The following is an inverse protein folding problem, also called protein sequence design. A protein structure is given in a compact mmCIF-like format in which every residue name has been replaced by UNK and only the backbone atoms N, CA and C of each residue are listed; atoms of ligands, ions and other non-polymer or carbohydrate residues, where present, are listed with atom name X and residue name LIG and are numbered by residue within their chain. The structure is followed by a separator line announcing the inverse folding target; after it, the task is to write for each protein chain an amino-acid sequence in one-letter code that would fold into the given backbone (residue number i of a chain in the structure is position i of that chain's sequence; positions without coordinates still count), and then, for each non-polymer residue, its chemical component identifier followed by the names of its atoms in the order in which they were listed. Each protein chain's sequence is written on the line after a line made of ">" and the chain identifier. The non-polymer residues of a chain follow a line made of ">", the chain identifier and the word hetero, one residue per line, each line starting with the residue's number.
data_IF_135055998316
#
_entry.id   IF_135055998316
#
_cell.length_a   1.000
_cell.length_b   1.000
_cell.length_c   1.000
_cell.angle_alpha   90.00
_cell.angle_beta   90.00
_cell.angle_gamma   90.00
#
_symmetry.space_group_name_H-M   'P 1'
#
loop_
_entity.id
_entity.type
_entity.pdbx_description
1 polymer ?
#
# COMPACT_ATOMS: atom_id res chain seq x y z
N UNK A 1 79.60 25.35 -3.07
CA UNK A 1 78.14 25.58 -4.03
C UNK A 1 77.62 24.31 -4.42
N UNK A 2 77.61 23.12 -3.54
CA UNK A 2 76.36 22.20 -3.17
C UNK A 2 75.36 21.81 -2.52
N UNK A 3 75.22 22.61 -1.55
CA UNK A 3 73.98 22.61 -0.55
C UNK A 3 72.43 22.94 -0.98
N UNK A 4 72.24 24.10 -1.93
CA UNK A 4 71.49 24.57 -2.65
C UNK A 4 71.04 23.97 -3.65
N UNK A 5 71.62 23.15 -4.45
CA UNK A 5 71.13 22.53 -5.58
C UNK A 5 70.20 20.81 -5.26
N UNK A 6 71.13 20.51 -4.22
CA UNK A 6 70.73 19.31 -3.11
C UNK A 6 69.12 19.46 -2.92
N UNK A 7 69.02 20.60 -2.18
CA UNK A 7 67.59 20.90 -1.09
C UNK A 7 66.40 20.77 -2.86
N UNK A 8 67.01 21.76 -3.58
CA UNK A 8 66.35 22.24 -4.82
C UNK A 8 65.72 20.84 -5.51
N UNK A 9 66.53 19.76 -5.68
CA UNK A 9 66.35 18.73 -6.45
C UNK A 9 65.23 17.40 -5.64
N UNK A 10 65.63 17.92 -4.03
CA UNK A 10 65.20 17.19 -3.14
C UNK A 10 62.89 17.28 -2.68
N UNK A 11 63.32 18.63 -3.18
CA UNK A 11 61.64 19.47 -2.80
C UNK A 11 61.21 19.56 -4.11
N UNK A 12 61.97 19.19 -5.40
CA UNK A 12 61.03 18.72 -6.19
C UNK A 12 60.70 17.51 -6.59
N UNK A 13 61.52 16.64 -5.77
CA UNK A 13 61.38 14.78 -5.96
C UNK A 13 59.66 15.19 -4.99
N UNK A 14 60.23 15.45 -4.30
CA UNK A 14 58.74 15.38 -3.02
C UNK A 14 57.85 16.33 -3.03
N UNK A 15 57.68 17.42 -4.22
CA UNK A 15 56.83 17.49 -5.15
C UNK A 15 55.95 16.49 -5.61
N UNK A 16 56.78 16.30 -6.71
CA UNK A 16 56.29 15.04 -7.50
C UNK A 16 55.83 14.08 -7.02
N UNK A 17 56.42 13.54 -5.63
CA UNK A 17 55.94 12.27 -5.02
C UNK A 17 54.49 13.05 -4.33
N UNK A 18 54.59 13.88 -3.53
CA UNK A 18 52.86 14.51 -3.40
C UNK A 18 51.90 14.37 -4.55
N UNK A 19 52.24 14.72 -5.67
CA UNK A 19 51.07 15.10 -6.73
C UNK A 19 51.09 13.54 -7.25
N UNK A 20 51.94 12.62 -7.53
CA UNK A 20 51.81 11.19 -7.74
C UNK A 20 50.65 10.66 -6.72
N UNK A 21 51.07 10.78 -5.66
CA UNK A 21 49.80 9.94 -4.03
C UNK A 21 48.81 10.85 -4.03
N UNK A 22 48.70 12.34 -4.59
CA UNK A 22 47.24 13.08 -5.03
C UNK A 22 46.36 12.60 -5.62
N UNK A 23 46.90 12.55 -7.01
CA UNK A 23 46.48 11.70 -8.20
C UNK A 23 45.73 9.98 -8.14
N UNK A 24 46.76 9.32 -7.01
CA UNK A 24 46.48 8.07 -6.60
C UNK A 24 45.17 8.05 -6.31
N UNK A 25 44.98 8.81 -5.15
CA UNK A 25 44.04 9.54 -4.21
C UNK A 25 42.66 9.65 -4.90
N UNK A 26 42.64 10.59 -5.72
CA UNK A 26 41.77 10.99 -6.80
C UNK A 26 41.01 9.50 -7.10
N UNK A 27 41.96 8.82 -8.47
CA UNK A 27 42.00 7.70 -9.30
C UNK A 27 40.91 6.63 -8.11
N UNK A 28 42.00 6.65 -6.66
CA UNK A 28 41.32 5.26 -5.70
C UNK A 28 39.65 5.90 -5.86
N UNK A 29 39.27 7.11 -5.39
CA UNK A 29 38.18 7.64 -5.07
C UNK A 29 36.75 7.57 -6.50
N UNK A 30 37.42 7.33 -7.53
CA UNK A 30 36.81 7.50 -8.36
C UNK A 30 36.30 6.21 -8.85
N UNK A 31 37.50 5.46 -8.55
CA UNK A 31 37.26 3.97 -8.92
C UNK A 31 35.68 3.42 -7.60
N UNK A 32 35.95 4.07 -6.76
CA UNK A 32 34.77 3.34 -5.58
C UNK A 32 33.24 4.02 -6.14
N UNK A 33 33.34 4.75 -6.77
CA UNK A 33 31.71 4.91 -7.21
C UNK A 33 31.22 3.70 -8.49
N UNK A 34 31.69 2.95 -8.68
CA UNK A 34 31.75 1.49 -9.71
C UNK A 34 31.81 0.25 -9.04
N UNK A 35 31.69 0.27 -7.39
CA UNK A 35 31.03 -0.83 -7.09
C UNK A 35 29.55 -1.39 -7.55
N UNK A 36 30.10 -2.32 -8.12
CA UNK A 36 28.87 -2.75 -9.10
C UNK A 36 27.69 -3.70 -8.12
N UNK A 37 26.90 -2.34 -8.36
CA UNK A 37 25.54 -2.53 -8.04
C UNK A 37 25.12 -4.80 -8.82
N UNK A 38 25.45 -5.61 -8.04
CA UNK A 38 25.09 -7.04 -8.26
C UNK A 38 23.79 -6.44 -8.87
N UNK A 39 22.94 -7.25 -9.77
CA UNK A 39 21.89 -7.70 -9.85
C UNK A 39 21.07 -8.29 -9.15
N UNK A 40 20.93 -7.54 -7.41
CA UNK A 40 19.60 -8.03 -7.00
C UNK A 40 18.83 -8.63 -8.06
N UNK A 41 18.64 -9.99 -7.98
CA UNK A 41 16.94 -10.32 -8.77
C UNK A 41 16.03 -10.25 -7.55
N UNK A 42 15.28 -9.06 -7.60
CA UNK A 42 13.96 -8.70 -7.04
C UNK A 42 13.57 -10.20 -6.29
N UNK A 43 13.48 -10.21 -4.89
CA UNK A 43 12.70 -10.89 -3.86
C UNK A 43 11.32 -11.58 -4.66
N UNK A 44 11.00 -13.26 -4.18
CA UNK A 44 9.79 -13.31 -4.91
C UNK A 44 8.75 -12.14 -3.96
N UNK A 45 7.64 -11.21 -4.85
CA UNK A 45 7.07 -10.74 -4.00
C UNK A 45 7.65 -9.30 -3.59
N UNK A 46 8.44 -8.85 -4.04
CA UNK A 46 9.68 -7.42 -3.75
C UNK A 46 9.16 -6.65 -4.33
N UNK A 47 7.88 -5.75 -4.32
CA UNK A 47 6.97 -4.84 -4.26
C UNK A 47 7.62 -3.22 -4.24
N UNK A 48 8.57 -3.25 -2.96
CA UNK A 48 9.30 -2.24 -2.99
C UNK A 48 8.80 -1.73 -1.34
N UNK A 49 8.90 -0.46 -1.30
CA UNK A 49 8.63 0.43 0.19
C UNK A 49 7.27 0.86 0.06
N UNK A 50 7.02 1.48 -0.63
CA UNK A 50 5.52 2.56 -1.17
C UNK A 50 4.69 2.56 -0.31
N UNK A 51 3.77 0.78 0.36
CA UNK A 51 2.82 0.29 0.48
C UNK A 51 3.44 0.74 2.30
N UNK A 52 4.57 0.54 2.68
CA UNK A 52 5.06 0.30 3.91
C UNK A 52 5.22 1.52 4.30
N UNK A 53 5.58 2.29 3.19
CA UNK A 53 5.59 4.24 3.39
C UNK A 53 4.19 4.81 3.46
N UNK A 54 3.39 4.39 2.71
CA UNK A 54 1.38 5.03 2.71
C UNK A 54 1.00 4.52 4.12
N UNK A 55 1.36 3.47 4.81
CA UNK A 55 0.66 2.59 5.94
C UNK A 55 0.97 3.42 6.84
N UNK A 56 2.58 3.79 7.21
CA UNK A 56 2.96 4.81 7.95
C UNK A 56 2.92 6.49 7.82
N UNK A 57 3.06 6.82 6.50
CA UNK A 57 1.87 8.03 6.10
C UNK A 57 0.62 8.54 6.77
N UNK A 58 -0.90 7.59 6.37
CA UNK A 58 -1.83 6.89 6.97
C UNK A 58 -1.75 7.21 8.51
N UNK A 59 -1.40 5.79 9.02
CA UNK A 59 -1.03 5.66 10.73
C UNK A 59 -0.74 7.52 11.25
N UNK A 60 0.49 8.08 10.92
CA UNK A 60 0.35 9.19 11.67
C UNK A 60 -0.03 10.56 11.13
N UNK A 61 -0.60 10.56 9.95
CA UNK A 61 -1.40 11.90 9.65
C UNK A 61 -2.82 11.64 10.61
N UNK A 62 -3.29 10.62 10.62
CA UNK A 62 -4.41 10.22 10.74
C UNK A 62 -4.73 9.26 11.97
N UNK A 63 -3.76 9.22 13.05
CA UNK A 63 -4.09 8.05 14.10
C UNK A 63 -5.20 8.19 14.88
N UNK A 64 -6.57 8.66 14.71
CA UNK A 64 -7.65 8.62 14.78
C UNK A 64 -8.89 9.05 14.14
N UNK A 65 -8.15 8.14 13.00
CA UNK A 65 -9.54 8.03 11.78
C UNK A 65 -10.95 7.01 12.59
N UNK A 66 -11.44 7.59 13.23
CA UNK A 66 -12.34 6.61 14.18
C UNK A 66 -13.90 6.75 13.66
N UNK A 67 -14.62 5.51 12.93
CA UNK A 67 -15.66 6.06 12.72
C UNK A 67 -16.48 7.50 12.60
N UNK A 68 -16.66 8.23 11.25
CA UNK A 68 -17.70 9.70 11.61
C UNK A 68 -17.10 11.02 11.81
N UNK A 69 -15.72 10.56 12.14
CA UNK A 69 -14.59 11.63 12.52
C UNK A 69 -13.91 12.81 11.09
N UNK A 70 -13.68 13.41 11.69
CA UNK A 70 -13.29 14.44 10.83
C UNK A 70 -11.69 13.63 10.55
N UNK A 71 -10.81 13.03 10.48
CA UNK A 71 -9.79 12.17 10.42
C UNK A 71 -10.23 10.66 9.54
N UNK A 72 -11.13 10.10 9.63
CA UNK A 72 -11.56 9.29 8.64
C UNK A 72 -11.77 9.90 7.37
N UNK A 73 -12.90 11.03 7.37
CA UNK A 73 -13.06 11.66 5.92
C UNK A 73 -11.99 12.42 5.41
N UNK A 74 -11.06 12.35 5.64
CA UNK A 74 -9.42 13.29 5.79
C UNK A 74 -8.77 12.08 5.12
N UNK A 75 -8.76 11.09 5.52
CA UNK A 75 -8.16 9.63 5.11
C UNK A 75 -8.75 9.44 3.94
N UNK A 76 -10.26 9.63 3.66
CA UNK A 76 -10.61 9.04 2.86
C UNK A 76 -10.54 9.42 1.35
N UNK A 77 -10.09 11.23 1.67
CA UNK A 77 -9.82 12.43 0.52
C UNK A 77 -8.29 11.54 0.02
N UNK A 78 -7.70 11.38 1.33
CA UNK A 78 -6.14 10.86 1.22
C UNK A 78 -5.76 9.37 0.15
N UNK A 79 -6.86 8.97 0.56
CA UNK A 79 -7.04 7.18 -0.74
C UNK A 79 -7.46 7.62 -1.87
N UNK A 80 -8.26 8.80 -1.91
CA UNK A 80 -9.00 9.23 -3.01
C UNK A 80 -7.63 10.07 -4.16
N UNK A 81 -6.76 10.31 -3.38
CA UNK A 81 -5.32 10.79 -4.03
C UNK A 81 -4.62 10.14 -4.72
N UNK A 82 -4.05 9.14 -3.64
CA UNK A 82 -3.87 8.00 -4.15
C UNK A 82 -3.89 7.26 -5.25
N UNK A 83 -5.33 6.73 -5.18
CA UNK A 83 -6.15 6.11 -6.37
C UNK A 83 -5.37 6.97 -7.30
N UNK A 84 -6.04 8.22 -7.65
CA UNK A 84 -6.02 8.93 -8.77
C UNK A 84 -4.35 8.91 -9.40
N UNK A 85 -3.35 9.18 -8.38
CA UNK A 85 -2.09 9.29 -8.72
C UNK A 85 -1.43 7.44 -9.16
N UNK A 86 -1.72 6.93 -9.19
CA UNK A 86 -1.72 5.70 -9.77
C UNK A 86 -3.11 5.56 -11.03
N UNK A 87 -3.38 6.51 -10.80
CA UNK A 87 -4.15 6.77 -12.45
C UNK A 87 -5.66 6.03 -13.10
N UNK A 88 -6.04 5.56 -11.46
CA UNK A 88 -7.44 5.77 -11.54
C UNK A 88 -8.21 6.79 -12.01
N UNK A 89 -9.86 6.01 -11.74
CA UNK A 89 -10.83 7.15 -11.27
C UNK A 89 -11.47 6.38 -10.29
N UNK A 90 -11.17 6.93 -9.11
CA UNK A 90 -11.80 6.39 -7.85
C UNK A 90 -13.08 6.73 -7.59
N UNK A 91 -14.17 6.55 -6.93
CA UNK A 91 -15.56 7.20 -6.58
C UNK A 91 -15.45 6.93 -5.47
N UNK A 92 -16.10 8.09 -4.82
CA UNK A 92 -16.65 7.87 -3.65
C UNK A 92 -17.93 7.81 -2.90
N UNK A 93 -18.07 6.68 -2.44
CA UNK A 93 -19.89 6.18 -2.16
C UNK A 93 -19.67 7.07 -0.91
N UNK A 94 -20.82 7.68 -1.07
CA UNK A 94 -21.40 8.71 0.56
C UNK A 94 -22.52 7.70 0.92
N UNK A 95 -22.36 7.78 2.53
CA UNK A 95 -23.31 7.25 2.79
C UNK A 95 -23.77 8.03 4.65
N UNK A 96 -25.38 7.69 5.03
CA UNK A 96 -25.32 8.46 6.16
C UNK A 96 -26.38 7.20 7.10
N UNK A 97 -25.89 6.91 8.07
CA UNK A 97 -26.48 6.07 9.33
C UNK A 97 -27.09 7.25 9.81
N UNK A 98 -28.13 6.53 11.03
CA UNK A 98 -28.76 7.39 12.46
C UNK A 98 -28.65 6.46 13.65
N UNK A 99 -27.37 7.01 14.71
CA UNK A 99 -27.23 6.24 15.47
C UNK A 99 -28.28 6.26 16.27
N UNK A 100 -28.14 5.68 17.33
CA UNK A 100 -29.31 5.41 18.81
C UNK A 100 -29.78 6.43 19.04
N UNK A 101 -29.57 7.77 19.64
CA UNK A 101 -29.81 8.96 19.70
C UNK A 101 -30.24 10.03 18.51
N UNK A 102 -30.10 9.43 17.41
CA UNK A 102 -31.29 9.99 16.44
C UNK A 102 -30.26 10.83 15.73
N UNK A 103 -28.88 10.77 15.89
CA UNK A 103 -27.98 11.95 15.25
C UNK A 103 -27.51 11.32 13.85
N UNK A 104 -27.63 12.29 13.16
CA UNK A 104 -27.24 11.77 11.67
C UNK A 104 -25.28 11.60 11.27
N UNK A 105 -24.80 10.34 11.34
CA UNK A 105 -23.34 10.26 10.92
C UNK A 105 -23.02 9.92 9.46
N UNK A 106 -22.60 10.46 9.00
CA UNK A 106 -21.46 10.26 7.65
C UNK A 106 -20.23 9.44 7.78
N UNK A 107 -20.21 8.70 6.61
CA UNK A 107 -18.60 8.17 6.08
C UNK A 107 -18.99 7.66 4.55
N UNK A 108 -17.85 7.26 4.05
CA UNK A 108 -17.76 6.96 2.61
C UNK A 108 -17.27 5.50 2.32
N UNK A 109 -17.58 4.84 1.35
CA UNK A 109 -16.18 3.83 0.98
C UNK A 109 -15.76 4.78 -0.29
N UNK A 110 -14.62 4.33 -0.75
CA UNK A 110 -13.30 4.75 -1.27
C UNK A 110 -13.44 3.27 -2.61
N UNK A 111 -13.65 3.74 -3.82
CA UNK A 111 -13.60 2.49 -5.00
C UNK A 111 -12.95 2.62 -6.00
N UNK A 112 -12.25 1.82 -6.18
CA UNK A 112 -11.12 1.97 -7.79
C UNK A 112 -12.13 0.67 -8.37
N UNK A 113 -11.90 0.33 -9.69
CA UNK A 113 -12.00 -0.56 -10.77
C UNK A 113 -11.17 -1.17 -11.87
N UNK A 114 -10.61 -2.19 -12.01
CA UNK A 114 -9.86 -2.30 -12.82
C UNK A 114 -10.33 -3.51 -13.60
N UNK A 115 -10.70 -3.34 -15.07
CA UNK A 115 -10.91 -4.08 -16.02
C UNK A 115 -9.76 -5.31 -16.25
N UNK A 116 -10.33 -6.67 -16.11
CA UNK A 116 -9.83 -7.97 -16.38
C UNK A 116 -9.55 -8.36 -17.43
N UNK A 117 -8.49 -8.71 -17.65
CA UNK A 117 -8.02 -9.46 -19.25
C UNK A 117 -9.02 -10.95 -19.87
N UNK A 118 -10.15 -11.24 -18.57
CA UNK A 118 -10.95 -12.55 -18.93
C UNK A 118 -10.09 -13.79 -19.13
N UNK A 119 -11.01 -14.49 -18.40
CA UNK A 119 -10.26 -16.07 -18.41
C UNK A 119 -11.34 -16.89 -18.72
N UNK A 120 -11.16 -18.32 -19.23
CA UNK A 120 -11.81 -19.37 -19.17
C UNK A 120 -11.44 -20.53 -17.86
N UNK A 121 -12.34 -21.00 -17.05
CA UNK A 121 -12.51 -21.84 -16.53
C UNK A 121 -12.37 -23.44 -17.15
N UNK A 122 -11.48 -23.68 -16.53
CA UNK A 122 -10.92 -25.37 -17.12
C UNK A 122 -11.76 -26.38 -16.81
N UNK A 123 -13.04 -26.30 -17.89
CA UNK A 123 -14.17 -27.63 -17.52
C UNK A 123 -13.22 -28.97 -18.14
N UNK A 124 -13.77 -30.11 -16.95
CA UNK A 124 -13.72 -31.53 -16.98
C UNK A 124 -14.63 -32.01 -18.45
N UNK A 125 -14.03 -31.27 -19.53
CA UNK A 125 -14.44 -32.20 -20.59
C UNK A 125 -13.36 -32.98 -21.14
N UNK A 126 -13.96 -33.92 -21.73
CA UNK A 126 -13.53 -34.85 -22.93
C UNK A 126 -12.99 -34.01 -23.97
N UNK A 127 -11.53 -34.58 -24.67
CA UNK A 127 -11.49 -33.88 -26.13
C UNK A 127 -12.44 -33.44 -27.14
N UNK A 128 -13.21 -34.87 -26.97
CA UNK A 128 -14.25 -35.03 -28.28
C UNK A 128 -15.69 -33.99 -27.58
N UNK A 129 -16.08 -33.60 -26.74
CA UNK A 129 -16.65 -32.59 -25.72
C UNK A 129 -16.34 -31.29 -26.13
N UNK A 130 -15.11 -30.87 -26.36
CA UNK A 130 -14.85 -30.03 -26.12
C UNK A 130 -14.63 -29.40 -28.01
N UNK A 131 -15.00 -30.42 -28.44
CA UNK A 131 -14.71 -30.43 -30.19
C UNK A 131 -16.05 -29.76 -30.35
N UNK A 132 -16.03 -28.04 -31.45
CA UNK A 132 -16.96 -27.22 -31.69
C UNK A 132 -17.89 -26.06 -30.63
N UNK A 133 -17.20 -26.43 -29.51
CA UNK A 133 -17.58 -25.24 -28.23
C UNK A 133 -16.57 -23.99 -28.40
N UNK A 134 -17.04 -23.38 -28.26
CA UNK A 134 -16.13 -21.50 -27.92
C UNK A 134 -16.04 -21.40 -26.42
N UNK A 135 -15.00 -21.50 -26.46
CA UNK A 135 -14.34 -21.18 -24.66
C UNK A 135 -15.05 -19.99 -24.39
N UNK A 136 -16.02 -20.04 -22.97
CA UNK A 136 -16.59 -18.88 -22.32
C UNK A 136 -15.47 -18.62 -21.85
N UNK A 137 -15.16 -16.73 -22.32
CA UNK A 137 -14.53 -16.13 -21.85
C UNK A 137 -15.39 -15.30 -20.33
N UNK A 138 -14.99 -15.69 -19.15
CA UNK A 138 -15.41 -14.79 -17.74
C UNK A 138 -15.15 -13.78 -17.24
N UNK A 139 -16.17 -12.84 -17.32
CA UNK A 139 -15.93 -11.81 -16.54
C UNK A 139 -16.16 -11.34 -15.25
N UNK A 140 -15.72 -12.62 -14.51
CA UNK A 140 -16.02 -12.79 -13.03
C UNK A 140 -15.33 -11.07 -12.23
N UNK A 141 -15.83 -11.33 -11.13
CA UNK A 141 -15.57 -9.73 -10.38
C UNK A 141 -14.97 -10.36 -9.18
N UNK A 142 -13.60 -10.36 -8.73
CA UNK A 142 -13.01 -10.26 -7.73
C UNK A 142 -12.76 -8.70 -6.71
N UNK A 143 -13.39 -9.05 -5.70
CA UNK A 143 -13.18 -7.89 -5.05
C UNK A 143 -12.24 -7.65 -3.72
N UNK A 144 -11.36 -6.53 -3.42
CA UNK A 144 -10.80 -6.40 -3.27
C UNK A 144 -10.56 -5.69 -1.98
N UNK A 145 -10.43 -5.49 -0.52
CA UNK A 145 -10.66 -4.79 0.09
C UNK A 145 -10.24 -4.46 1.55
N UNK A 146 -10.45 -3.33 1.99
CA UNK A 146 -9.90 -2.96 3.36
C UNK A 146 -10.82 -2.16 4.24
N UNK A 147 -11.16 -1.95 5.59
CA UNK A 147 -11.49 -0.66 6.12
C UNK A 147 -10.52 0.10 6.47
N UNK A 148 -10.46 1.48 6.16
CA UNK A 148 -9.53 2.21 6.45
C UNK A 148 -10.23 3.39 8.12
N UNK A 149 -11.27 3.46 8.77
CA UNK A 149 -11.01 3.81 10.14
C UNK A 149 -9.94 2.81 11.00
N UNK A 150 -10.23 3.41 12.03
CA UNK A 150 -9.54 2.96 14.01
C UNK A 150 -10.86 2.92 14.74
N UNK A 151 -10.69 1.78 15.28
CA UNK A 151 -10.98 1.84 16.73
C UNK A 151 -10.96 2.61 18.02
N UNK A 152 -12.00 2.94 18.34
CA UNK A 152 -11.99 4.56 19.00
C UNK A 152 -10.99 4.01 20.75
N UNK A 153 -10.01 4.40 20.73
CA UNK A 153 -9.05 4.46 22.12
C UNK A 153 -9.15 5.53 23.08
N UNK A 154 -9.95 5.21 23.91
CA UNK A 154 -10.07 6.05 25.30
C UNK A 154 -8.57 6.43 25.45
N UNK A 155 -8.85 7.58 25.60
CA UNK A 155 -7.14 8.38 26.59
C UNK A 155 -7.53 8.59 27.98
N UNK A 156 -7.13 7.58 28.89
CA UNK A 156 -7.09 8.05 30.02
C UNK A 156 -6.14 9.45 30.36
N UNK A 157 -7.30 10.27 30.97
CA UNK A 157 -6.58 11.52 31.76
C UNK A 157 -5.42 10.82 32.96
N UNK A 158 -4.18 11.83 32.74
CA UNK A 158 -3.23 11.50 33.79
C UNK A 158 -3.32 11.51 34.83
N UNK A 159 -3.04 11.12 35.94
CA UNK A 159 -3.39 11.49 37.58
C UNK A 159 -2.58 12.63 37.72
N UNK A 160 -3.29 13.34 38.79
CA UNK A 160 -2.96 15.21 38.69
C UNK A 160 -1.14 14.92 39.34
N UNK A 161 -0.18 15.55 38.06
CA UNK A 161 1.25 15.39 38.78
C UNK A 161 1.92 14.53 37.87
N UNK A 162 1.16 13.66 37.26
CA UNK A 162 1.83 12.96 36.41
C UNK A 162 1.71 13.03 34.71
N UNK A 163 3.18 12.63 33.68
CA UNK A 163 2.76 13.00 32.68
C UNK A 163 2.26 12.24 31.91
N UNK A 164 1.25 13.28 30.72
CA UNK A 164 0.51 12.17 29.98
C UNK A 164 1.03 11.29 29.39
N UNK A 165 0.43 9.74 28.99
CA UNK A 165 1.66 8.67 28.83
C UNK A 165 0.77 9.18 27.29
N UNK A 166 1.95 8.89 26.42
CA UNK A 166 2.04 9.21 24.88
C UNK A 166 0.80 7.93 24.50
N UNK A 167 -0.64 8.01 24.11
CA UNK A 167 -1.07 7.39 23.39
C UNK A 167 -0.75 6.89 22.27
N UNK A 168 -0.16 5.91 22.28
CA UNK A 168 0.83 4.91 20.92
C UNK A 168 -0.60 4.03 20.26
N UNK A 169 -1.43 4.51 19.67
CA UNK A 169 -2.69 3.74 18.64
C UNK A 169 -2.55 4.55 18.01
N UNK A 170 -1.70 4.76 16.60
CA UNK A 170 -2.04 5.38 15.75
C UNK A 170 -2.55 4.74 14.51
N UNK A 171 -3.26 3.34 14.68
CA UNK A 171 -3.95 2.49 13.95
C UNK A 171 -2.90 2.01 12.72
N UNK A 172 -1.51 2.19 13.10
CA UNK A 172 -1.21 1.24 11.99
C UNK A 172 -0.91 0.21 11.89
N UNK A 173 -1.06 -0.62 12.46
CA UNK A 173 -1.62 -2.43 12.73
C UNK A 173 -2.71 -2.66 12.32
N UNK A 174 -3.82 -1.67 12.98
CA UNK A 174 -5.41 -2.06 12.28
C UNK A 174 -6.17 -0.45 11.94
N UNK A 175 -6.05 -0.14 10.77
CA UNK A 175 -5.76 -1.30 9.36
C UNK A 175 -4.60 -0.62 8.73
N UNK A 176 -4.41 0.70 8.86
CA UNK A 176 -3.36 1.21 7.94
C UNK A 176 -2.63 0.17 7.03
N UNK A 177 -1.61 -0.75 7.83
CA UNK A 177 -1.20 -1.94 6.85
C UNK A 177 -1.89 -2.66 6.09
N UNK A 178 -3.19 -3.12 6.02
CA UNK A 178 -4.22 -3.53 5.21
C UNK A 178 -4.17 -2.98 4.48
N UNK A 179 -5.09 -2.14 4.44
CA UNK A 179 -5.37 -0.63 2.97
C UNK A 179 -4.22 -0.16 2.46
N UNK A 180 -3.00 -0.07 3.04
CA UNK A 180 -1.88 0.07 2.07
C UNK A 180 -1.09 -1.22 1.68
N UNK A 181 -1.71 -2.48 2.08
CA UNK A 181 -1.23 -3.81 0.83
C UNK A 181 -2.35 -4.01 0.11
N UNK A 182 -3.78 -3.27 -0.21
CA UNK A 182 -4.56 -2.76 -0.87
C UNK A 182 -4.32 -2.04 -2.02
N UNK A 183 -3.79 -1.09 -1.93
CA UNK A 183 -3.12 -0.05 -2.32
C UNK A 183 -1.95 -0.37 -3.53
N UNK A 184 -1.33 -1.38 -2.96
CA UNK A 184 -0.07 -1.88 -3.16
C UNK A 184 -0.77 -2.94 -4.43
N UNK A 185 -1.16 -3.61 -3.81
CA UNK A 185 -2.06 -4.49 -4.62
C UNK A 185 -2.73 -3.93 -6.29
N UNK A 186 -3.36 -2.74 -6.05
CA UNK A 186 -3.73 -1.84 -7.10
C UNK A 186 -2.90 -1.43 -7.73
N UNK A 187 -1.20 -0.67 -7.09
CA UNK A 187 -0.50 -0.32 -8.47
C UNK A 187 -0.16 -1.40 -8.99
N UNK A 188 0.40 -2.77 -8.34
CA UNK A 188 1.14 -3.65 -9.07
C UNK A 188 -0.13 -4.58 -9.86
N UNK A 189 -1.34 -4.91 -9.75
CA UNK A 189 -2.77 -5.62 -10.67
C UNK A 189 -2.74 -4.45 -12.16
N UNK A 190 -2.55 -3.04 -12.20
CA UNK A 190 -2.50 -2.29 -13.13
C UNK A 190 -1.20 -2.70 -13.85
N UNK A 191 -0.17 -2.83 -13.60
CA UNK A 191 1.11 -3.39 -14.31
C UNK A 191 1.04 -4.88 -15.13
N UNK A 192 0.13 -5.77 -14.23
CA UNK A 192 0.31 -7.19 -14.44
C UNK A 192 -1.44 -7.06 -14.04
N UNK A 193 -2.19 -7.14 -15.35
CA UNK A 193 -3.36 -6.55 -15.44
C UNK A 193 -3.92 -8.32 -15.05
N UNK A 194 -5.00 -8.83 -14.18
CA UNK A 194 -5.40 -9.66 -14.02
C UNK A 194 -6.49 -10.58 -14.61
N UNK A 195 -7.02 -11.70 -14.83
CA UNK A 195 -7.94 -11.83 -15.49
C UNK A 195 -9.44 -11.88 -14.86
N UNK A 196 -9.34 -11.45 -13.90
CA UNK A 196 -10.83 -11.27 -13.25
C UNK A 196 -10.60 -9.48 -13.63
N UNK A 197 -11.75 -9.17 -13.28
CA UNK A 197 -11.76 -7.78 -13.33
C UNK A 197 -11.87 -7.08 -11.35
N UNK A 198 -11.03 -6.42 -11.03
CA UNK A 198 -10.98 -6.25 -9.60
C UNK A 198 -12.03 -5.14 -9.29
N UNK A 199 -12.37 -4.84 -8.19
CA UNK A 199 -13.02 -3.74 -7.43
C UNK A 199 -12.17 -3.71 -6.23
N UNK A 200 -11.21 -2.59 -6.03
CA UNK A 200 -10.88 -2.20 -5.20
C UNK A 200 -11.56 -1.53 -4.08
N UNK A 201 -11.90 -1.66 -3.02
CA UNK A 201 -12.75 -1.04 -1.68
C UNK A 201 -12.39 -1.04 -0.53
N UNK A 202 -12.14 0.29 -0.50
CA UNK A 202 -11.94 0.54 1.09
C UNK A 202 -12.92 1.70 1.72
N UNK A 203 -13.49 0.36 2.98
CA UNK A 203 -14.21 0.34 3.74
C UNK A 203 -14.16 1.72 4.81
N UNK A 204 -15.19 2.86 4.68
CA UNK A 204 -15.59 3.43 5.60
C UNK A 204 -16.27 2.90 6.77
N UNK A 205 -16.33 3.82 8.35
CA UNK A 205 -16.32 2.83 9.15
C UNK A 205 -17.03 1.18 9.43
N UNK A 206 -16.11 0.65 9.18
CA UNK A 206 -15.56 -0.61 9.43
C UNK A 206 -16.14 -1.14 11.00
N UNK A 207 -15.37 -0.61 11.97
CA UNK A 207 -15.32 -0.83 13.26
C UNK A 207 -16.94 -0.66 13.96
N UNK A 208 -17.64 0.28 12.54
CA UNK A 208 -18.86 0.38 13.45
C UNK A 208 -19.96 -0.81 12.73
N UNK A 209 -19.76 -2.04 13.32
CA UNK A 209 -20.64 -3.15 12.55
C UNK A 209 -20.79 -2.89 11.38
N UNK A 210 -19.51 -2.72 10.73
CA UNK A 210 -19.30 -2.65 9.34
C UNK A 210 -20.09 -2.04 8.31
N UNK A 211 -20.00 -1.11 8.38
CA UNK A 211 -21.51 -0.26 8.01
C UNK A 211 -20.78 -0.18 6.44
N UNK A 212 -19.59 0.41 5.88
CA UNK A 212 -19.07 0.60 4.41
C UNK A 212 -19.46 -0.28 3.53
N UNK A 213 -19.35 -1.60 4.23
CA UNK A 213 -19.36 -2.46 3.67
C UNK A 213 -20.55 -2.98 3.39
N UNK A 214 -21.30 -3.04 4.39
CA UNK A 214 -23.07 -3.10 4.68
C UNK A 214 -24.01 -2.47 3.52
N UNK A 215 -23.41 -0.90 3.15
CA UNK A 215 -23.94 -0.15 2.09
C UNK A 215 -23.65 -0.39 0.78
N UNK A 216 -22.16 -0.94 0.78
CA UNK A 216 -21.21 -1.22 -0.85
C UNK A 216 -22.23 -2.53 -1.11
N UNK A 217 -22.10 -3.79 -0.06
CA UNK A 217 -23.46 -4.87 -0.47
C UNK A 217 -24.77 -4.09 -1.08
N UNK A 218 -25.07 -3.84 -0.25
CA UNK A 218 -27.03 -3.01 -0.29
C UNK A 218 -26.82 -2.45 -1.76
N UNK A 219 -25.99 -1.39 -2.31
CA UNK A 219 -26.35 -0.43 -3.42
C UNK A 219 -25.92 -1.69 -4.59
N UNK A 220 -25.37 -3.15 -4.62
CA UNK A 220 -24.93 -3.42 -5.71
C UNK A 220 -27.03 -4.10 -6.26
N UNK A 221 -27.06 -4.26 -7.03
CA UNK A 221 -27.95 -5.31 -7.99
C UNK A 221 -27.65 -6.33 -7.83
N UNK A 222 -28.85 -7.34 -8.07
CA UNK A 222 -28.88 -9.04 -8.31
C UNK A 222 -27.63 -9.56 -9.21
N UNK A 223 -27.81 -8.69 -10.44
CA UNK A 223 -26.48 -9.37 -11.40
C UNK A 223 -25.47 -8.55 -10.94
N UNK A 224 -24.94 -8.11 -10.57
CA UNK A 224 -23.91 -7.04 -9.89
C UNK A 224 -23.21 -8.34 -8.91
N UNK A 225 -24.33 -8.62 -7.82
CA UNK A 225 -23.91 -9.37 -6.98
C UNK A 225 -23.77 -10.91 -7.41
N UNK A 226 -24.37 -11.56 -8.47
CA UNK A 226 -24.14 -13.15 -8.86
C UNK A 226 -22.54 -12.74 -9.76
N UNK A 227 -22.31 -11.94 -10.42
CA UNK A 227 -20.73 -11.67 -11.00
C UNK A 227 -20.08 -11.96 -9.68
N UNK A 228 -19.72 -11.71 -8.67
CA UNK A 228 -19.11 -11.28 -7.81
C UNK A 228 -18.46 -13.36 -6.99
N UNK A 229 -17.29 -12.99 -7.83
CA UNK A 229 -16.82 -14.73 -7.18
C UNK A 229 -16.30 -14.87 -5.94
N UNK A 230 -15.84 -13.95 -5.23
CA UNK A 230 -14.57 -13.83 -4.27
C UNK A 230 -14.32 -12.46 -3.53
N UNK A 231 -14.56 -12.39 -2.52
CA UNK A 231 -14.18 -11.48 -2.26
C UNK A 231 -12.72 -11.77 -0.66
N UNK A 232 -12.06 -10.46 -1.10
CA UNK A 232 -10.56 -10.61 0.11
C UNK A 232 -10.45 -9.24 0.99
N UNK A 233 -11.13 -9.86 2.03
CA UNK A 233 -11.07 -8.62 3.19
C UNK A 233 -9.43 -8.86 3.54
N UNK A 234 -8.41 -7.95 3.36
CA UNK A 234 -7.45 -7.69 4.08
C UNK A 234 -7.31 -6.81 5.59
N UNK A 235 -7.38 -7.64 6.44
CA UNK A 235 -7.13 -6.75 7.42
C UNK A 235 -5.35 -6.78 8.56
N UNK A 236 -5.33 -6.50 9.45
CA UNK A 236 -3.88 -6.26 10.05
C UNK A 236 -3.25 -7.23 9.72
N UNK A 237 -1.99 -6.47 8.90
CA UNK A 237 -0.90 -7.43 8.23
C UNK A 237 0.56 -6.71 8.48
N UNK A 238 0.88 -5.85 9.76
CA UNK A 238 1.67 -4.99 10.27
C UNK A 238 3.03 -5.84 10.47
N UNK A 239 2.03 -6.73 12.23
CA UNK A 239 2.98 -7.42 12.87
C UNK A 239 2.31 -8.67 13.08
N UNK A 240 3.05 -9.73 13.24
CA UNK A 240 3.22 -10.81 13.62
C UNK A 240 4.17 -12.05 12.61
N UNK A 241 4.49 -13.21 13.19
CA UNK A 241 5.14 -14.13 12.76
C UNK A 241 4.63 -14.86 11.58
N UNK A 242 3.67 -14.76 11.34
CA UNK A 242 2.63 -15.74 10.08
C UNK A 242 1.62 -14.99 9.34
N UNK A 243 1.62 -15.37 7.96
CA UNK A 243 0.06 -14.49 7.68
C UNK A 243 -0.78 -15.44 7.62
N UNK A 244 -1.79 -15.18 7.74
CA UNK A 244 -3.05 -16.12 7.51
C UNK A 244 -4.05 -15.79 6.95
N UNK A 245 -4.28 -16.94 6.06
CA UNK A 245 -5.47 -16.80 4.55
C UNK A 245 -6.66 -18.02 5.44
N UNK A 246 -8.19 -17.17 5.15
CA UNK A 246 -9.21 -18.32 5.48
C UNK A 246 -10.19 -18.35 4.66
N UNK A 247 -10.64 -19.46 4.04
CA UNK A 247 -11.58 -19.19 2.87
C UNK A 247 -12.98 -20.14 3.18
#
# INVERSE_FOLDING_TARGET
>A
MNLKIRNRKMAARMRRFVMIMTALLLAAAMASCSLGRGEDKPGLADYGDEGAQFARKLALSYPRRTPFSDQEKAAADLLMEELQKLGYTPEKQSFTIIDEDGVRKTSANIIARLDGQGFSLSQKLTDEEREGQEPEIHDLVMVIGAHYDTPFVPVDEPEEGEPAEPVLADGIHNNASGVAAVLTAARIMREETPGYRVVFVFFGAGMEDYQGARHYLSSLSSEERSKIDVMVNVGPVFAGDKVYAHA
#
